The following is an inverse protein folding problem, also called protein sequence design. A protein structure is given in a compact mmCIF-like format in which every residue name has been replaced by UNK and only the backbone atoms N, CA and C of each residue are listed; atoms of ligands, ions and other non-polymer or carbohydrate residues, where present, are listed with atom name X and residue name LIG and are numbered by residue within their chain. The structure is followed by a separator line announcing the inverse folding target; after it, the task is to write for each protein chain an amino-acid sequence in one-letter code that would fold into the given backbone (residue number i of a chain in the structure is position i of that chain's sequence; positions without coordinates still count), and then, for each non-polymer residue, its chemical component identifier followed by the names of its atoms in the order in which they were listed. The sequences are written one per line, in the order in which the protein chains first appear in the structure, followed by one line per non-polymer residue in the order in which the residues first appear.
data_IF_954784361642
#
_entry.id   IF_954784361642
#
_cell.length_a   1.000
_cell.length_b   1.000
_cell.length_c   1.000
_cell.angle_alpha   90.00
_cell.angle_beta   90.00
_cell.angle_gamma   90.00
#
_symmetry.space_group_name_H-M   'P 1'
#
loop_
_entity.id
_entity.type
_entity.pdbx_description
1 polymer ?
#
# COMPACT_ATOMS: atom_id res chain seq x y z
N UNK A 1 8.96 -4.63 23.76
CA UNK A 1 10.55 -5.17 23.55
C UNK A 1 11.15 -3.92 23.14
N UNK A 2 13.04 -4.36 23.49
CA UNK A 2 13.46 -2.59 22.99
C UNK A 2 14.36 -3.69 21.55
N UNK A 3 14.78 -2.45 20.85
CA UNK A 3 15.73 -3.09 19.80
C UNK A 3 16.40 -3.67 19.88
N UNK A 4 17.54 -3.99 20.61
CA UNK A 4 18.01 -5.06 21.10
C UNK A 4 17.72 -6.26 21.53
N UNK A 5 16.43 -6.39 21.69
CA UNK A 5 16.15 -7.74 22.05
C UNK A 5 15.76 -8.18 20.48
N UNK A 6 15.04 -7.23 19.67
CA UNK A 6 14.52 -7.73 18.60
C UNK A 6 15.77 -7.82 17.44
N UNK A 7 16.66 -6.83 17.07
CA UNK A 7 17.83 -8.01 16.57
C UNK A 7 18.34 -9.17 16.93
N UNK A 8 18.11 -9.42 18.50
CA UNK A 8 18.57 -10.49 18.92
C UNK A 8 17.81 -11.86 17.96
N UNK A 9 16.55 -11.45 18.00
CA UNK A 9 15.12 -12.48 18.00
C UNK A 9 15.39 -12.77 15.96
N UNK A 10 15.36 -11.45 15.33
CA UNK A 10 15.96 -11.80 13.97
C UNK A 10 16.92 -12.64 13.76
N UNK A 11 18.02 -12.46 14.55
CA UNK A 11 19.24 -13.28 14.21
C UNK A 11 18.99 -14.55 14.00
N UNK A 12 18.11 -15.00 15.42
CA UNK A 12 17.72 -16.30 15.89
C UNK A 12 16.79 -17.49 14.24
N UNK A 13 15.47 -15.88 13.94
CA UNK A 13 15.10 -16.51 12.85
C UNK A 13 15.79 -16.85 11.66
N UNK A 14 17.16 -16.06 11.47
CA UNK A 14 18.07 -16.12 9.93
C UNK A 14 18.49 -17.67 10.52
N UNK A 15 19.25 -17.96 11.69
CA UNK A 15 19.69 -19.62 11.83
C UNK A 15 18.82 -20.64 11.69
N UNK A 16 17.37 -20.57 11.75
CA UNK A 16 16.16 -21.28 11.40
C UNK A 16 16.40 -21.14 9.96
N UNK A 17 15.92 -20.08 9.03
CA UNK A 17 15.70 -20.09 7.81
C UNK A 17 16.35 -20.25 6.79
N UNK A 18 18.27 -20.26 7.79
CA UNK A 18 19.63 -21.62 6.83
C UNK A 18 19.32 -22.83 6.63
N UNK A 19 18.49 -23.25 7.18
CA UNK A 19 17.74 -24.76 7.10
C UNK A 19 16.41 -24.89 6.66
N UNK A 20 16.08 -23.92 5.82
CA UNK A 20 14.98 -24.42 5.06
C UNK A 20 15.62 -24.50 3.66
N UNK A 21 15.18 -25.32 2.66
CA UNK A 21 15.33 -25.70 1.45
C UNK A 21 15.04 -24.85 0.53
N UNK A 22 13.42 -24.82 0.43
CA UNK A 22 12.67 -23.74 -0.57
C UNK A 22 12.33 -22.83 -0.35
N UNK A 23 13.40 -21.64 -0.54
CA UNK A 23 13.86 -20.04 0.13
C UNK A 23 13.14 -19.20 -0.82
N UNK A 24 12.79 -20.11 -2.28
CA UNK A 24 11.51 -19.50 -3.38
C UNK A 24 10.24 -19.01 -2.39
N UNK A 25 9.70 -20.18 -2.05
CA UNK A 25 8.10 -20.27 -1.67
C UNK A 25 8.40 -19.49 -0.36
N UNK A 26 9.61 -19.62 0.82
CA UNK A 26 9.45 -18.59 1.70
C UNK A 26 8.98 -16.97 1.07
N UNK A 27 10.40 -16.54 0.47
CA UNK A 27 10.30 -15.24 -0.32
C UNK A 27 8.71 -14.88 -1.22
N UNK A 28 7.99 -15.60 -1.38
CA UNK A 28 6.84 -15.08 -2.28
C UNK A 28 5.88 -14.92 -0.99
N UNK A 29 6.23 -16.04 0.29
CA UNK A 29 5.00 -15.36 1.15
C UNK A 29 5.46 -14.23 2.15
N UNK A 30 6.94 -14.25 2.24
CA UNK A 30 7.76 -12.94 3.26
C UNK A 30 7.07 -11.71 2.12
N UNK A 31 7.40 -11.85 0.85
CA UNK A 31 7.12 -10.70 0.29
C UNK A 31 5.63 -10.20 0.30
N UNK A 32 4.91 -11.08 0.18
CA UNK A 32 3.19 -10.81 0.37
C UNK A 32 2.89 -10.18 1.92
N UNK A 33 3.58 -11.03 2.96
CA UNK A 33 3.14 -10.14 4.01
C UNK A 33 3.88 -9.00 4.32
N UNK A 34 4.96 -8.48 3.60
CA UNK A 34 6.07 -7.43 3.69
C UNK A 34 4.88 -6.29 2.78
N UNK A 35 4.64 -6.62 1.64
CA UNK A 35 3.77 -5.75 1.02
C UNK A 35 2.66 -5.19 1.99
N UNK A 36 1.95 -6.38 2.56
CA UNK A 36 0.92 -5.57 3.12
C UNK A 36 1.05 -4.59 4.33
N UNK A 37 1.90 -4.89 4.74
CA UNK A 37 2.57 -4.33 6.64
C UNK A 37 2.83 -2.89 5.77
N UNK A 38 3.86 -2.61 4.64
CA UNK A 38 3.74 -1.61 3.85
C UNK A 38 3.32 -0.66 3.10
N UNK A 39 1.97 -1.28 2.94
CA UNK A 39 0.81 -0.61 2.48
C UNK A 39 -0.12 -0.35 3.39
N UNK A 40 0.16 -0.51 4.66
CA UNK A 40 -0.83 -0.50 5.80
C UNK A 40 -0.62 0.77 6.38
N UNK A 41 0.87 1.11 6.53
CA UNK A 41 1.31 1.66 6.66
C UNK A 41 1.64 1.84 8.71
N UNK A 42 2.04 0.23 8.97
CA UNK A 42 2.57 -0.10 9.99
C UNK A 42 3.31 0.42 10.35
N UNK A 43 3.75 1.72 10.96
CA UNK A 43 5.13 2.60 10.83
C UNK A 43 6.10 2.25 12.41
N UNK A 44 5.86 1.30 13.14
CA UNK A 44 6.38 1.05 14.28
C UNK A 44 6.93 0.30 14.00
N UNK A 45 7.56 -0.48 13.08
CA UNK A 45 8.83 -1.63 13.11
C UNK A 45 9.38 -1.09 11.56
N UNK A 46 9.89 0.10 10.91
CA UNK A 46 10.15 0.11 9.51
C UNK A 46 12.11 -0.20 9.42
N UNK A 47 12.72 0.27 10.88
CA UNK A 47 13.86 -0.08 10.94
C UNK A 47 14.67 -1.72 11.35
N UNK A 48 13.27 -2.47 11.60
CA UNK A 48 13.44 -3.53 11.69
C UNK A 48 12.97 -4.85 11.01
N UNK A 49 12.08 -4.23 10.33
CA UNK A 49 12.22 -5.00 8.62
C UNK A 49 13.33 -4.38 7.94
N UNK A 50 13.92 -3.05 7.69
CA UNK A 50 15.08 -3.17 6.67
C UNK A 50 16.22 -3.88 7.65
N UNK A 51 16.72 -4.05 8.66
CA UNK A 51 17.77 -5.10 9.38
C UNK A 51 17.20 -6.41 9.36
N UNK A 52 15.73 -6.94 8.89
CA UNK A 52 15.78 -7.99 8.60
C UNK A 52 15.97 -8.50 7.66
N UNK A 53 15.48 -7.86 5.90
CA UNK A 53 15.96 -7.31 4.70
C UNK A 53 17.33 -7.64 4.37
N UNK A 54 17.99 -6.60 5.29
CA UNK A 54 19.93 -6.77 5.10
C UNK A 54 20.61 -8.16 5.75
N UNK A 55 19.67 -8.73 7.02
CA UNK A 55 20.47 -10.07 7.44
C UNK A 55 19.54 -11.69 6.46
N UNK A 56 18.89 -10.52 5.40
CA UNK A 56 18.20 -12.03 4.56
C UNK A 56 19.44 -11.78 3.15
N UNK A 57 19.98 -10.89 2.97
CA UNK A 57 21.02 -10.32 1.97
C UNK A 57 22.25 -10.76 1.73
N UNK A 58 22.37 -11.26 3.24
CA UNK A 58 24.05 -11.66 3.67
C UNK A 58 23.59 -13.07 3.83
N UNK A 59 22.57 -13.62 4.41
CA UNK A 59 22.30 -15.22 4.11
C UNK A 59 21.97 -15.58 2.80
N UNK A 60 21.41 -15.05 1.78
CA UNK A 60 20.90 -15.57 0.48
C UNK A 60 21.28 -14.60 -0.38
N UNK A 61 21.97 -13.57 -0.60
CA UNK A 61 22.94 -12.85 -1.56
C UNK A 61 21.56 -11.89 -1.53
N UNK A 62 21.90 -10.83 -3.06
CA UNK A 62 21.22 -9.53 -3.30
C UNK A 62 19.89 -9.87 -3.86
N UNK A 63 20.47 -10.94 -4.90
CA UNK A 63 18.77 -11.22 -6.07
C UNK A 63 18.08 -11.66 -5.13
N UNK A 64 18.28 -12.31 -4.05
CA UNK A 64 17.10 -12.65 -2.98
C UNK A 64 16.48 -11.58 -2.39
N UNK A 65 17.11 -10.61 -2.27
CA UNK A 65 16.25 -9.33 -1.38
C UNK A 65 15.95 -8.32 -2.47
N UNK A 66 16.49 -8.42 -3.66
CA UNK A 66 16.55 -7.22 -4.52
C UNK A 66 14.92 -6.75 -4.59
N UNK A 67 14.15 -7.48 -4.79
CA UNK A 67 12.32 -6.97 -4.79
C UNK A 67 11.88 -6.43 -3.61
N UNK A 68 12.63 -7.08 -2.41
CA UNK A 68 12.18 -6.40 -0.93
C UNK A 68 12.85 -5.12 -0.93
N UNK A 69 14.10 -5.00 -0.98
CA UNK A 69 14.59 -3.41 -0.94
C UNK A 69 13.95 -2.48 -2.04
N UNK A 70 13.63 -3.13 -2.98
CA UNK A 70 12.75 -2.19 -3.88
C UNK A 70 11.32 -1.70 -3.58
N UNK A 71 11.00 -2.61 -2.81
CA UNK A 71 9.41 -2.37 -2.47
C UNK A 71 9.57 -0.80 -0.97
N UNK A 72 10.70 -1.42 -0.02
CA UNK A 72 11.22 0.19 1.16
C UNK A 72 11.42 1.28 0.39
N UNK A 73 12.50 1.32 -0.88
CA UNK A 73 12.74 2.24 -2.03
C UNK A 73 11.27 2.74 -2.35
N UNK A 74 10.58 2.38 -3.06
CA UNK A 74 9.19 2.65 -3.93
C UNK A 74 8.08 3.53 -2.43
N UNK A 75 8.13 2.99 -1.45
CA UNK A 75 7.33 3.61 -0.36
C UNK A 75 8.06 5.15 0.20
N UNK A 76 9.67 5.05 0.48
CA UNK A 76 10.26 6.50 0.80
C UNK A 76 10.17 7.31 -0.32
N UNK A 77 9.85 6.83 -1.66
CA UNK A 77 9.83 7.90 -3.15
C UNK A 77 8.60 8.25 -3.17
N UNK A 78 7.25 7.52 -2.66
CA UNK A 78 5.92 8.06 -2.78
C UNK A 78 5.83 8.73 -1.73
N UNK A 79 6.33 8.50 -0.78
CA UNK A 79 5.58 9.45 0.60
C UNK A 79 6.57 11.23 0.03
N UNK A 80 7.82 11.12 -0.61
CA UNK A 80 8.23 11.90 -1.15
C UNK A 80 7.22 12.50 -1.84
N UNK A 81 6.89 12.16 -3.06
CA UNK A 81 5.76 12.34 -4.25
C UNK A 81 4.32 12.84 -3.30
N UNK A 82 4.12 12.26 -2.21
CA UNK A 82 2.73 12.63 -1.84
C UNK A 82 2.89 13.90 -0.80
N UNK A 83 4.04 14.32 -0.73
CA UNK A 83 4.70 15.46 0.23
C UNK A 83 4.56 16.32 -0.96
N UNK A 84 5.16 16.51 -2.19
CA UNK A 84 5.31 17.59 -3.08
C UNK A 84 3.61 17.60 -3.73
N UNK A 85 3.05 16.66 -3.68
CA UNK A 85 1.80 17.03 -4.18
C UNK A 85 1.15 17.71 -3.46
N UNK A 86 1.10 17.00 -1.76
CA UNK A 86 0.74 18.19 -0.95
C UNK A 86 0.72 19.48 -1.12
N UNK A 87 1.61 19.95 -1.32
CA UNK A 87 2.42 21.21 -1.04
C UNK A 87 2.05 21.46 -2.86
N UNK A 88 1.85 21.70 -3.67
CA UNK A 88 1.05 21.58 -4.92
C UNK A 88 -0.13 22.14 -4.78
N UNK A 89 -1.31 21.53 -4.01
CA UNK A 89 -2.48 21.23 -3.61
C UNK A 89 -2.58 22.96 -2.64
N UNK A 90 -1.54 23.04 -2.03
CA UNK A 90 -1.50 24.33 -1.08
C UNK A 90 -1.10 25.82 -1.62
N UNK A 91 -0.40 25.42 -2.75
CA UNK A 91 0.23 26.50 -3.96
C UNK A 91 -1.21 26.68 -4.98
N UNK A 92 -1.95 26.22 -4.88
CA UNK A 92 -3.01 25.74 -6.08
C UNK A 92 -3.96 26.68 -5.60
N UNK A 93 -4.25 26.75 -4.14
CA UNK A 93 -5.52 27.27 -3.43
C UNK A 93 -6.87 26.16 -3.53
N UNK A 94 -6.24 24.66 -4.09
CA UNK A 94 -7.29 23.93 -4.35
C UNK A 94 -8.32 22.97 -3.00
N UNK A 95 -9.08 23.45 -2.73
CA UNK A 95 -10.47 23.45 -1.59
C UNK A 95 -10.44 21.55 -2.28
N UNK A 96 -9.64 21.17 -1.26
CA UNK A 96 -9.58 19.25 -1.29
C UNK A 96 -10.86 18.87 -0.41
N UNK A 97 -11.70 18.16 -1.49
CA UNK A 97 -12.75 17.65 -0.16
C UNK A 97 -12.09 16.61 0.39
N UNK A 98 -11.61 15.65 -0.22
CA UNK A 98 -11.29 14.18 0.25
C UNK A 98 -9.65 14.15 0.56
N UNK A 99 -9.41 14.26 1.31
CA UNK A 99 -7.77 14.28 1.83
C UNK A 99 -7.44 12.79 1.36
N UNK A 100 -6.36 12.86 0.45
CA UNK A 100 -5.77 11.19 -0.31
C UNK A 100 -4.35 11.23 0.34
N UNK A 101 -3.79 10.19 0.71
CA UNK A 101 -2.10 9.88 0.44
C UNK A 101 -2.07 9.01 -0.65
N UNK A 102 -1.83 9.15 -1.86
CA UNK A 102 -1.08 8.13 -2.84
C UNK A 102 -0.13 7.66 -2.56
N UNK A 103 0.26 6.01 -2.82
CA UNK A 103 0.88 5.41 -2.93
C UNK A 103 1.58 4.48 -4.47
N UNK A 104 2.24 5.12 -4.57
CA UNK A 104 3.18 4.89 -6.13
C UNK A 104 4.22 3.82 -6.20
N UNK A 105 3.76 2.68 -7.02
CA UNK A 105 4.95 1.52 -6.73
C UNK A 105 4.69 0.82 -7.84
N UNK A 106 6.04 0.58 -7.79
CA UNK A 106 6.24 -0.32 -9.30
C UNK A 106 5.52 -2.15 -9.47
N UNK A 107 4.89 -2.23 -10.47
CA UNK A 107 4.47 -3.46 -10.55
C UNK A 107 5.18 -4.63 -10.48
N UNK A 108 6.59 -4.09 -10.92
CA UNK A 108 7.52 -5.58 -11.35
C UNK A 108 7.79 -6.16 -9.98
N UNK A 109 7.97 -5.25 -8.64
CA UNK A 109 8.99 -5.38 -7.64
C UNK A 109 8.11 -5.78 -6.53
N UNK A 110 6.43 -5.83 -6.24
CA UNK A 110 5.57 -5.65 -5.31
C UNK A 110 4.92 -7.49 -6.00
N UNK A 111 4.35 -8.06 -4.91
CA UNK A 111 3.65 -9.22 -5.39
C UNK A 111 1.91 -8.83 -5.34
N UNK A 112 1.81 -7.40 -5.97
CA UNK A 112 0.29 -6.92 -6.11
C UNK A 112 -0.10 -7.64 -7.48
N UNK A 113 -1.34 -8.49 -7.06
CA UNK A 113 -2.22 -8.72 -8.05
C UNK A 113 -3.21 -7.79 -8.47
N UNK A 114 -3.35 -6.93 -9.81
CA UNK A 114 -3.97 -6.17 -10.18
C UNK A 114 -5.94 -7.05 -10.20
N UNK A 115 -6.86 -6.20 -9.58
CA UNK A 115 -7.84 -7.12 -9.74
C UNK A 115 -8.35 -7.14 -11.39
N UNK A 116 -8.44 -8.17 -11.98
CA UNK A 116 -8.73 -8.76 -13.21
C UNK A 116 -9.85 -7.78 -13.70
N UNK A 117 -9.71 -6.86 -14.48
CA UNK A 117 -11.34 -6.13 -14.82
C UNK A 117 -11.57 -7.31 -15.76
N UNK A 118 -12.04 -8.16 -15.81
CA UNK A 118 -12.38 -9.17 -16.81
C UNK A 118 -11.81 -11.00 -16.88
N UNK A 119 -11.29 -11.15 -15.90
CA UNK A 119 -11.39 -12.39 -16.02
C UNK A 119 -12.91 -13.20 -15.67
N UNK A 120 -13.45 -13.12 -16.58
CA UNK A 120 -14.53 -14.36 -16.69
C UNK A 120 -14.58 -15.46 -16.95
N UNK A 121 -14.35 -16.65 -16.02
CA UNK A 121 -13.96 -17.32 -15.67
C UNK A 121 -14.96 -17.81 -14.69
N UNK A 122 -15.91 -18.41 -15.44
CA UNK A 122 -17.48 -18.34 -15.06
C UNK A 122 -17.86 -18.98 -13.30
N UNK A 123 -18.00 -18.29 -12.54
CA UNK A 123 -18.87 -18.42 -11.36
C UNK A 123 -18.38 -17.94 -10.31
N UNK A 124 -18.15 -16.25 -10.31
CA UNK A 124 -17.50 -15.34 -9.61
C UNK A 124 -19.19 -14.27 -9.57
N UNK A 125 -20.21 -13.83 -9.06
CA UNK A 125 -20.79 -12.80 -9.46
C UNK A 125 -19.47 -11.29 -8.78
N UNK A 126 -19.26 -10.84 -10.23
CA UNK A 126 -18.53 -9.89 -10.39
C UNK A 126 -19.45 -8.57 -9.89
N UNK A 127 -19.55 -8.49 -8.74
CA UNK A 127 -20.14 -6.66 -7.59
C UNK A 127 -19.01 -6.02 -8.34
N UNK A 128 -19.77 -5.02 -9.53
CA UNK A 128 -19.26 -4.16 -10.13
C UNK A 128 -18.17 -3.06 -9.12
N UNK A 129 -16.91 -2.85 -8.95
CA UNK A 129 -16.88 -1.78 -8.13
C UNK A 129 -16.73 -0.93 -8.44
N UNK A 130 -17.87 0.19 -8.12
CA UNK A 130 -17.93 2.05 -8.57
C UNK A 130 -17.32 2.90 -7.52
N UNK A 131 -16.74 3.46 -7.85
CA UNK A 131 -16.20 4.39 -7.40
C UNK A 131 -16.73 5.74 -6.90
N UNK A 132 -17.07 6.04 -5.73
CA UNK A 132 -17.94 7.00 -5.15
C UNK A 132 -17.73 8.49 -6.30
N UNK A 133 -18.48 9.32 -6.49
CA UNK A 133 -18.51 10.34 -7.30
C UNK A 133 -17.13 11.35 -6.31
N UNK A 134 -17.73 11.75 -4.83
CA UNK A 134 -16.80 12.24 -3.63
C UNK A 134 -15.09 12.41 -3.99
N UNK A 135 -14.66 11.12 -4.45
CA UNK A 135 -13.35 10.30 -4.46
C UNK A 135 -12.40 10.84 -6.02
N UNK A 136 -13.57 11.13 -6.99
CA UNK A 136 -13.29 11.11 -8.32
C UNK A 136 -12.17 12.28 -8.72
N UNK A 137 -12.50 13.62 -7.90
CA UNK A 137 -12.17 14.73 -7.94
C UNK A 137 -10.49 14.59 -7.65
N UNK A 138 -10.56 14.03 -6.65
CA UNK A 138 -9.10 13.76 -5.99
C UNK A 138 -8.01 13.12 -6.40
N UNK A 139 -8.80 11.74 -7.09
CA UNK A 139 -8.17 10.63 -8.10
C UNK A 139 -7.45 11.54 -9.82
N UNK A 140 -8.12 12.36 -10.19
CA UNK A 140 -8.50 12.88 -11.56
C UNK A 140 -6.93 14.50 -11.12
N UNK A 141 -7.07 15.01 -10.09
CA UNK A 141 -5.94 15.86 -9.95
C UNK A 141 -4.60 15.06 -9.79
N UNK A 142 -4.90 14.07 -8.63
CA UNK A 142 -3.33 13.16 -9.24
C UNK A 142 -2.63 13.20 -10.22
N UNK A 143 -3.63 12.11 -10.83
CA UNK A 143 -3.67 11.75 -12.01
C UNK A 143 -2.63 12.48 -13.15
N UNK A 144 -3.64 13.72 -13.28
CA UNK A 144 -2.97 14.88 -13.82
C UNK A 144 -1.51 15.74 -13.40
N UNK A 145 -1.46 16.11 -12.00
CA UNK A 145 -0.16 15.69 -11.59
C UNK A 145 0.94 15.00 -11.60
N UNK A 146 0.50 13.92 -11.27
CA UNK A 146 1.58 12.60 -11.35
C UNK A 146 1.77 12.48 -12.95
N UNK A 147 1.21 12.53 -14.51
CA UNK A 147 1.38 12.40 -15.52
C UNK A 147 2.38 13.91 -16.02
N UNK A 148 1.90 14.70 -15.41
CA UNK A 148 2.65 16.07 -15.96
C UNK A 148 4.26 16.16 -15.32
N UNK A 149 4.12 15.31 -14.30
CA UNK A 149 5.68 14.89 -13.37
C UNK A 149 6.70 13.89 -14.44
N UNK A 150 5.81 12.93 -14.54
CA UNK A 150 6.49 11.57 -15.42
C UNK A 150 5.62 11.04 -16.37
N UNK A 151 6.59 11.46 -17.40
CA UNK A 151 5.73 11.34 -18.76
C UNK A 151 5.96 9.49 -19.52
N UNK A 152 5.31 9.37 -20.28
CA UNK A 152 5.25 8.10 -20.82
C UNK A 152 5.16 6.96 -19.95
N UNK A 153 4.46 7.39 -18.52
CA UNK A 153 3.84 6.33 -17.35
C UNK A 153 2.47 6.07 -16.88
N UNK A 154 2.16 4.91 -16.99
CA UNK A 154 0.79 4.31 -17.16
C UNK A 154 0.41 4.25 -15.45
N UNK A 155 -0.87 5.00 -14.36
CA UNK A 155 -1.05 4.25 -13.06
C UNK A 155 -1.97 3.60 -13.61
N UNK A 156 -2.38 2.65 -12.75
CA UNK A 156 -3.29 1.79 -12.48
C UNK A 156 -4.00 1.79 -10.85
N UNK A 157 -4.99 1.74 -10.65
CA UNK A 157 -5.35 2.09 -9.19
C UNK A 157 -5.67 0.72 -8.70
N UNK A 158 -5.60 0.49 -7.58
CA UNK A 158 -5.61 -0.82 -6.46
C UNK A 158 -6.63 -0.76 -5.33
N UNK A 159 -7.79 -0.29 -5.13
CA UNK A 159 -8.65 0.24 -4.91
C UNK A 159 -8.84 -0.89 -3.51
N UNK A 160 -8.63 -2.27 -3.96
CA UNK A 160 -8.72 -3.05 -3.40
C UNK A 160 -7.40 -3.02 -1.88
N UNK A 161 -6.78 -2.70 -2.30
CA UNK A 161 -5.41 -2.44 -1.08
C UNK A 161 -5.73 -1.14 -0.58
N UNK A 162 -6.52 -0.23 -0.92
CA UNK A 162 -6.78 1.20 -0.22
C UNK A 162 -7.40 1.04 0.68
N UNK A 163 -7.36 1.87 2.12
CA UNK A 163 -7.68 2.44 3.20
C UNK A 163 -8.62 3.95 2.82
N UNK A 164 -9.64 3.91 4.06
CA UNK A 164 -9.97 5.15 4.07
C UNK A 164 -10.38 5.57 5.45
N UNK A 165 -10.72 6.67 5.88
CA UNK A 165 -11.49 6.99 7.18
C UNK A 165 -12.61 7.75 6.75
N UNK A 166 -13.95 7.54 7.68
CA UNK A 166 -15.29 8.05 7.65
C UNK A 166 -15.38 8.14 9.16
N UNK A 167 -15.84 9.37 8.93
CA UNK A 167 -16.82 10.49 10.40
C UNK A 167 -17.95 10.25 10.28
N UNK A 168 -18.13 8.91 11.38
CA UNK A 168 -20.08 8.78 11.82
C UNK A 168 -19.97 10.14 12.64
N UNK A 169 -21.37 10.99 11.82
CA UNK A 169 -21.90 12.24 12.90
C UNK A 169 -23.22 12.04 13.15
N UNK A 170 -24.26 10.52 13.04
CA UNK A 170 -25.31 9.93 13.23
C UNK A 170 -25.47 9.56 14.52
N UNK A 171 -24.32 9.31 15.26
CA UNK A 171 -24.47 8.46 16.47
C UNK A 171 -24.28 9.96 17.53
N UNK A 172 -24.63 9.30 18.80
CA UNK A 172 -24.34 10.60 19.81
C UNK A 172 -22.86 11.32 20.22
N UNK A 173 -22.08 10.47 19.86
CA UNK A 173 -20.56 10.83 19.92
C UNK A 173 -20.22 10.78 17.86
N UNK A 174 -19.45 11.78 17.85
CA UNK A 174 -18.60 11.61 16.61
C UNK A 174 -17.87 10.52 16.61
N UNK A 175 -17.68 9.41 15.56
CA UNK A 175 -16.71 8.22 15.39
C UNK A 175 -16.26 8.61 14.15
N UNK A 176 -14.39 8.35 14.23
CA UNK A 176 -13.44 8.36 13.25
C UNK A 176 -13.78 6.20 12.74
N UNK A 177 -13.97 5.88 11.69
CA UNK A 177 -13.87 4.59 11.17
C UNK A 177 -12.45 4.35 10.14
N UNK A 178 -11.77 3.65 10.42
CA UNK A 178 -11.12 3.04 9.48
C UNK A 178 -11.68 1.99 8.95
N UNK A 179 -11.93 1.91 7.46
CA UNK A 179 -12.29 0.66 6.27
C UNK A 179 -11.44 1.07 5.52
N UNK A 180 -11.63 -0.41 4.90
CA UNK A 180 -11.32 -0.28 3.09
C UNK A 180 -11.92 0.24 2.54
N UNK A 181 -11.73 0.52 1.48
CA UNK A 181 -12.35 1.71 0.23
C UNK A 181 -13.52 1.08 -0.41
N UNK A 182 -13.36 -0.52 -0.33
CA UNK A 182 -14.23 -1.39 -0.63
C UNK A 182 -15.46 -1.08 0.04
N UNK A 183 -15.36 -1.15 1.13
CA UNK A 183 -16.56 -1.16 2.15
C UNK A 183 -17.24 0.38 2.51
N UNK A 184 -16.07 1.30 1.81
CA UNK A 184 -16.17 2.72 2.04
C UNK A 184 -17.87 2.90 0.89
N UNK A 185 -17.30 2.27 -0.32
CA UNK A 185 -18.29 2.41 -1.92
C UNK A 185 -19.34 1.58 -1.11
N UNK A 186 -19.14 0.88 -0.89
CA UNK A 186 -20.99 -0.06 -0.27
C UNK A 186 -21.34 0.49 0.77
N UNK A 187 -21.20 1.47 1.75
CA UNK A 187 -22.20 2.01 2.87
C UNK A 187 -22.90 3.30 1.92
N UNK A 188 -21.84 3.82 1.70
CA UNK A 188 -21.98 5.42 0.60
C UNK A 188 -23.35 5.03 0.24
N UNK A 189 -23.44 4.33 -0.68
CA UNK A 189 -24.35 3.89 -1.28
C UNK A 189 -25.98 3.83 -0.66
N UNK A 190 -25.86 3.15 0.80
CA UNK A 190 -27.07 2.99 1.67
C UNK A 190 -27.25 4.10 2.67
N UNK A 191 -26.64 4.93 2.90
CA UNK A 191 -26.68 6.59 2.93
C UNK A 191 -27.48 7.17 2.57
N UNK A 192 -27.16 7.62 1.30
CA UNK A 192 -28.05 8.42 0.35
C UNK A 192 -28.96 7.91 -0.32
N UNK A 193 -29.86 6.94 -0.07
CA UNK A 193 -31.05 6.50 0.10
C UNK A 193 -32.14 6.63 1.01
#
# INVERSE_FOLDING_TARGET
MSDTEVDQQLSKAIVIFRYIEDKDVFQKYYSKMLASRLILGFSVAMDAEEAMINKLKQACGYEFTSKLSRMFTDIGLSNELADKFNKHLESAHKSVHVSMQPLVLQAGSWPLSAPQAGASNGNSEATSFILPAILQPSIADFEKYYIGAHNGRKLTWLFNMSHGEIRLTYLDKPYLVSMSVYQICRDIKKLLV
#
